data_IF_036497652206
#
_entry.id   IF_036497652206
#
_cell.length_a   1.000
_cell.length_b   1.000
_cell.length_c   1.000
_cell.angle_alpha   90.00
_cell.angle_beta   90.00
_cell.angle_gamma   90.00
#
_symmetry.space_group_name_H-M   'P 1'
#
loop_
_entity.id
_entity.type
_entity.pdbx_description
1 polymer ?
#
# COMPACT_ATOMS: atom_id res chain seq x y z
N UNK A 1 9.77 10.49 19.69
CA UNK A 1 11.03 10.15 18.66
C UNK A 1 11.76 12.18 19.13
N UNK A 2 10.91 13.27 19.59
CA UNK A 2 11.43 14.51 20.20
C UNK A 2 12.17 14.17 21.53
N UNK A 3 11.53 13.09 22.55
CA UNK A 3 12.14 12.41 23.78
C UNK A 3 13.09 12.07 23.91
N UNK A 4 13.80 11.31 22.64
CA UNK A 4 15.10 10.73 22.54
C UNK A 4 15.26 9.24 23.14
N UNK A 5 13.80 8.82 23.54
CA UNK A 5 14.06 7.59 24.51
C UNK A 5 14.10 6.19 24.09
N UNK A 6 14.75 5.09 24.68
CA UNK A 6 14.86 4.40 24.01
C UNK A 6 15.97 3.50 23.45
N UNK A 7 16.16 2.65 22.71
CA UNK A 7 17.19 2.22 21.75
C UNK A 7 16.88 2.19 20.09
N UNK A 8 15.42 2.18 19.65
CA UNK A 8 15.43 2.18 18.47
C UNK A 8 15.39 3.22 17.66
N UNK A 9 14.37 4.30 18.48
CA UNK A 9 13.98 5.96 17.61
C UNK A 9 15.60 6.53 17.53
N UNK A 10 16.32 6.50 18.44
CA UNK A 10 17.57 7.01 18.51
C UNK A 10 18.33 6.45 17.71
N UNK A 11 18.69 5.19 17.30
CA UNK A 11 19.34 4.45 16.31
C UNK A 11 19.03 5.02 14.57
N UNK A 12 17.73 4.65 14.81
CA UNK A 12 16.78 5.28 13.46
C UNK A 12 17.91 6.77 13.35
N UNK A 13 17.11 7.53 13.74
CA UNK A 13 18.03 9.08 13.96
C UNK A 13 19.43 9.07 13.67
N UNK A 14 19.88 8.24 14.23
CA UNK A 14 21.86 8.90 14.09
C UNK A 14 21.96 7.96 12.60
N UNK A 15 21.55 6.89 12.29
CA UNK A 15 21.68 6.12 11.76
C UNK A 15 21.01 6.07 10.59
N UNK A 16 20.08 6.65 9.59
CA UNK A 16 19.30 6.45 8.71
C UNK A 16 19.45 5.55 7.87
N UNK A 17 20.38 5.52 7.20
CA UNK A 17 20.95 4.94 5.66
C UNK A 17 20.89 3.48 5.96
N UNK A 18 21.20 2.71 7.45
CA UNK A 18 21.14 1.57 8.06
C UNK A 18 19.69 0.71 7.96
N UNK A 19 18.67 1.74 7.98
CA UNK A 19 17.34 1.00 8.29
C UNK A 19 16.46 1.26 7.08
N UNK A 20 16.49 2.88 6.53
CA UNK A 20 15.60 3.11 5.83
C UNK A 20 16.24 3.04 4.44
N UNK A 21 15.44 2.57 3.06
CA UNK A 21 16.03 2.48 1.97
C UNK A 21 15.46 3.67 1.72
N UNK A 22 16.26 4.39 0.82
CA UNK A 22 15.53 5.76 -0.40
C UNK A 22 14.70 4.90 -0.99
N UNK A 23 13.93 5.94 -1.90
CA UNK A 23 12.74 6.07 -2.60
C UNK A 23 13.92 5.89 -3.60
N UNK A 24 12.96 5.06 -4.96
CA UNK A 24 12.93 4.66 -6.61
C UNK A 24 13.13 6.32 -6.72
N UNK A 25 13.71 6.72 -7.95
CA UNK A 25 13.58 7.91 -8.64
C UNK A 25 12.48 7.25 -9.51
N UNK A 26 12.34 6.44 -10.27
CA UNK A 26 11.03 5.86 -10.66
C UNK A 26 9.95 6.39 -10.08
N UNK A 27 10.01 6.20 -8.55
CA UNK A 27 8.42 6.15 -7.93
C UNK A 27 8.51 8.01 -7.51
N UNK A 28 9.36 8.86 -7.16
CA UNK A 28 9.27 10.10 -7.11
C UNK A 28 8.96 10.96 -8.65
N UNK A 29 9.90 10.54 -9.88
CA UNK A 29 8.83 10.65 -10.81
C UNK A 29 7.52 10.05 -11.14
N UNK A 30 7.19 9.09 -10.90
CA UNK A 30 5.71 9.14 -10.77
C UNK A 30 4.63 10.29 -9.99
N UNK A 31 5.02 9.97 -8.51
CA UNK A 31 4.50 10.80 -7.79
C UNK A 31 4.31 12.50 -8.32
N UNK A 32 5.17 13.15 -9.07
CA UNK A 32 5.57 14.52 -9.73
C UNK A 32 4.51 14.12 -10.78
N UNK A 33 4.60 12.98 -11.82
CA UNK A 33 3.40 12.76 -13.03
C UNK A 33 2.18 12.86 -12.27
N UNK A 34 1.78 12.29 -11.10
CA UNK A 34 0.31 12.15 -10.68
C UNK A 34 -0.22 13.60 -10.39
N UNK A 35 0.62 14.43 -9.80
CA UNK A 35 0.59 15.76 -9.45
C UNK A 35 0.32 16.43 -10.29
N UNK A 36 1.43 16.52 -11.71
CA UNK A 36 1.22 17.28 -12.95
C UNK A 36 0.28 16.91 -13.93
N UNK A 37 -0.63 15.67 -13.70
CA UNK A 37 -1.74 15.06 -14.18
C UNK A 37 -3.58 16.20 -13.51
N UNK A 38 -2.58 16.84 -12.07
CA UNK A 38 -4.12 17.27 -11.53
C UNK A 38 -4.46 16.37 -10.79
N UNK A 39 -3.94 15.12 -10.15
CA UNK A 39 -4.55 14.80 -9.23
C UNK A 39 -4.06 14.81 -7.79
N UNK A 40 -4.82 15.10 -6.75
CA UNK A 40 -4.19 15.23 -5.33
C UNK A 40 -3.69 14.24 -4.73
N UNK A 41 -2.73 14.32 -4.22
CA UNK A 41 -1.68 13.41 -3.54
C UNK A 41 -1.71 13.79 -2.01
N UNK A 42 -1.78 13.12 -1.09
CA UNK A 42 -2.16 12.22 0.15
C UNK A 42 -0.90 11.68 0.60
N UNK A 43 -0.36 12.48 2.12
CA UNK A 43 0.22 10.98 2.82
C UNK A 43 -0.35 11.54 4.08
N UNK A 44 -0.63 9.87 4.68
CA UNK A 44 -1.31 9.81 5.87
C UNK A 44 -0.95 8.87 6.82
N UNK A 45 -0.02 8.99 7.89
CA UNK A 45 0.64 7.96 8.95
C UNK A 45 0.02 7.95 9.70
N UNK A 46 0.18 7.20 10.79
CA UNK A 46 -0.04 7.21 12.13
C UNK A 46 1.09 7.63 13.11
N UNK A 47 2.40 7.92 12.39
CA UNK A 47 3.72 8.79 13.27
C UNK A 47 3.59 9.40 13.32
N UNK A 48 4.16 10.51 14.50
CA UNK A 48 4.36 11.70 14.81
C UNK A 48 4.70 12.76 14.02
N UNK A 49 4.69 13.63 13.73
CA UNK A 49 5.15 15.17 12.66
C UNK A 49 6.79 14.77 12.37
N UNK A 50 7.72 14.65 13.57
CA UNK A 50 8.66 14.82 13.85
C UNK A 50 9.49 13.70 13.33
N UNK A 51 8.86 12.60 13.47
CA UNK A 51 9.63 11.20 12.70
C UNK A 51 9.04 11.20 11.63
N UNK A 52 7.67 11.28 10.82
CA UNK A 52 7.25 12.06 9.36
C UNK A 52 8.15 12.02 8.83
N UNK A 53 9.00 13.88 9.14
CA UNK A 53 9.55 14.92 8.21
C UNK A 53 10.97 13.98 8.52
N UNK A 54 11.69 13.56 9.52
CA UNK A 54 13.20 12.99 9.35
C UNK A 54 12.62 11.99 7.91
N UNK A 55 11.83 10.84 8.58
CA UNK A 55 11.54 9.92 7.51
C UNK A 55 11.90 10.01 6.02
N UNK A 56 10.94 11.16 5.88
CA UNK A 56 10.54 11.85 4.52
C UNK A 56 11.97 12.68 3.71
N UNK A 57 12.44 13.23 4.61
CA UNK A 57 13.39 13.84 4.41
C UNK A 57 14.69 13.48 4.06
N UNK A 58 14.98 12.25 4.72
CA UNK A 58 15.56 10.93 4.04
C UNK A 58 15.43 10.23 3.17
N UNK A 59 14.25 9.74 2.52
CA UNK A 59 13.68 8.61 1.75
C UNK A 59 13.46 9.35 -0.03
N UNK A 60 12.44 10.48 0.39
CA UNK A 60 12.16 11.35 -0.22
C UNK A 60 13.37 12.60 -0.99
N UNK A 61 13.49 13.27 -0.12
CA UNK A 61 14.80 14.94 0.07
C UNK A 61 13.89 15.95 0.98
N UNK A 62 14.41 16.65 0.80
CA UNK A 62 14.40 17.82 1.97
C UNK A 62 13.20 18.30 1.38
N UNK A 63 13.16 18.72 0.30
CA UNK A 63 11.58 19.21 -0.43
C UNK A 63 10.15 17.71 -1.21
N UNK A 64 10.31 16.95 0.21
CA UNK A 64 9.21 16.21 -0.19
C UNK A 64 8.00 16.53 0.15
N UNK A 65 7.92 17.55 0.92
CA UNK A 65 6.66 18.16 1.29
C UNK A 65 5.91 18.76 -0.34
N UNK A 66 6.46 18.93 -1.55
CA UNK A 66 6.16 18.91 -2.85
C UNK A 66 5.52 18.19 -3.60
N UNK A 67 6.01 16.76 -2.40
CA UNK A 67 4.96 15.66 -3.46
C UNK A 67 3.85 15.41 -2.89
N UNK A 68 3.20 16.35 -1.75
CA UNK A 68 1.84 15.95 -1.48
C UNK A 68 1.25 17.73 -1.23
N UNK A 69 0.21 17.37 -1.52
CA UNK A 69 -1.06 18.65 -1.16
C UNK A 69 -1.60 18.47 -0.01
N UNK A 70 -1.56 17.72 0.53
CA UNK A 70 -2.36 17.17 2.16
C UNK A 70 -1.49 15.88 3.03
N UNK A 71 -0.40 16.30 3.92
CA UNK A 71 -0.03 15.36 4.81
C UNK A 71 -1.08 15.85 6.29
N UNK A 72 -1.06 14.02 6.83
CA UNK A 72 -1.74 13.76 8.21
C UNK A 72 -0.97 13.13 8.60
N UNK A 73 -0.33 13.44 9.41
CA UNK A 73 0.48 12.67 11.04
C UNK A 73 -0.20 12.22 12.33
N UNK A 74 -0.09 11.17 12.65
CA UNK A 74 -0.43 11.05 13.91
C UNK A 74 -2.07 10.60 13.85
N UNK A 75 -2.46 9.93 12.58
CA UNK A 75 -3.37 9.38 11.87
C UNK A 75 -4.35 8.31 12.81
N UNK A 76 -3.70 7.94 13.79
CA UNK A 76 -3.94 6.63 14.94
C UNK A 76 -4.63 5.61 13.74
N UNK A 77 -4.52 5.13 12.87
CA UNK A 77 -5.54 3.90 12.30
C UNK A 77 -6.02 3.02 12.84
N UNK A 78 -6.82 2.35 12.68
CA UNK A 78 -8.04 2.16 11.75
C UNK A 78 -8.52 3.52 12.11
N UNK A 79 -8.67 3.68 13.00
CA UNK A 79 -9.44 5.18 13.92
C UNK A 79 -9.86 6.54 12.61
N UNK A 80 -8.79 6.97 12.18
CA UNK A 80 -8.83 8.12 11.33
C UNK A 80 -9.89 7.53 10.08
N UNK A 81 -10.49 6.30 9.45
CA UNK A 81 -11.37 6.04 8.89
C UNK A 81 -12.25 5.74 9.76
N UNK A 82 -12.72 4.85 10.92
CA UNK A 82 -14.06 4.83 11.88
C UNK A 82 -14.13 5.61 12.52
N UNK A 83 -13.48 6.93 12.83
CA UNK A 83 -14.52 7.51 14.20
C UNK A 83 -14.90 8.78 13.19
N UNK A 84 -15.78 9.49 14.09
CA UNK A 84 -16.55 11.19 13.80
C UNK A 84 -15.65 11.60 13.80
N UNK A 85 -15.93 13.28 13.39
CA UNK A 85 -15.37 14.49 13.48
C UNK A 85 -15.40 14.95 15.40
N UNK A 86 -16.48 14.26 16.01
CA UNK A 86 -16.56 14.64 17.07
C UNK A 86 -15.67 13.90 18.10
N UNK A 87 -15.55 12.89 17.68
CA UNK A 87 -14.62 11.66 18.22
C UNK A 87 -13.02 12.26 18.12
N UNK A 88 -12.91 12.60 17.03
CA UNK A 88 -11.41 12.67 16.22
C UNK A 88 -11.23 13.84 15.87
N UNK A 89 -11.01 15.22 15.83
CA UNK A 89 -11.05 16.37 15.03
C UNK A 89 -9.35 16.45 14.62
N UNK A 90 -9.70 17.31 13.50
CA UNK A 90 -7.97 17.50 13.25
C UNK A 90 -7.26 18.14 14.27
N UNK A 91 -6.18 18.54 13.99
CA UNK A 91 -5.32 19.48 14.78
C UNK A 91 -3.75 19.99 13.52
N UNK A 92 -4.05 21.76 14.25
CA UNK A 92 -2.91 22.44 13.23
C UNK A 92 -1.18 21.90 14.29
N UNK A 93 -0.71 22.32 13.52
CA UNK A 93 0.97 21.92 13.73
C UNK A 93 2.12 23.22 14.04
N UNK A 94 2.47 23.46 15.03
CA UNK A 94 3.53 24.02 15.01
C UNK A 94 5.02 23.92 15.09
N UNK A 95 5.92 23.96 14.30
CA UNK A 95 7.02 22.81 14.96
C UNK A 95 6.94 21.68 14.90
N UNK A 96 6.30 20.53 14.43
CA UNK A 96 5.56 19.64 14.30
C UNK A 96 5.13 19.08 15.82
N UNK A 97 4.60 20.14 16.15
CA UNK A 97 3.99 19.66 18.06
C UNK A 97 2.29 20.18 17.40
N UNK A 98 1.60 19.16 18.35
CA UNK A 98 0.15 19.43 17.69
C UNK A 98 -0.43 20.98 18.85
N UNK A 99 -1.45 21.79 18.01
CA UNK A 99 -1.47 22.74 18.31
C UNK A 99 -3.27 22.71 18.92
N UNK A 100 -4.03 23.55 17.97
CA UNK A 100 -5.52 24.13 17.68
C UNK A 100 -6.33 23.05 17.39
N UNK A 101 -6.74 22.60 17.61
CA UNK A 101 -8.04 21.56 17.00
C UNK A 101 -9.15 22.31 16.21
N UNK A 102 -9.27 21.59 14.70
CA UNK A 102 -10.15 21.79 14.03
C UNK A 102 -11.28 21.75 13.71
N UNK A 103 -12.53 22.57 13.32
CA UNK A 103 -13.89 22.32 13.14
C UNK A 103 -14.01 21.19 11.85
N UNK A 104 -13.38 22.19 11.09
CA UNK A 104 -13.44 21.58 9.43
C UNK A 104 -11.69 21.83 8.84
N UNK A 105 -11.40 21.39 7.70
CA UNK A 105 -10.39 21.40 6.40
C UNK A 105 -11.18 22.49 5.78
N UNK A 106 -10.26 23.65 5.19
CA UNK A 106 -10.77 24.45 4.23
C UNK A 106 -9.71 24.55 3.34
N UNK A 107 -8.46 24.15 3.41
CA UNK A 107 -7.07 24.54 2.52
C UNK A 107 -6.21 23.08 2.62
N UNK A 108 -5.60 22.52 1.67
CA UNK A 108 -4.40 21.66 1.56
C UNK A 108 -3.27 22.33 2.98
N UNK A 109 -2.33 21.16 3.44
CA UNK A 109 -1.58 21.17 4.33
C UNK A 109 -1.41 20.24 5.11
N UNK A 110 -0.62 20.65 6.25
CA UNK A 110 -0.09 19.42 7.61
C UNK A 110 -0.75 19.81 8.57
N UNK A 111 -1.25 18.32 8.75
CA UNK A 111 -2.34 18.31 10.29
C UNK A 111 -2.06 17.30 10.81
N UNK A 112 -2.20 17.10 11.71
CA UNK A 112 -2.14 15.89 13.24
C UNK A 112 -3.54 15.37 13.12
N UNK A 113 -3.32 14.08 13.43
CA UNK A 113 -4.94 13.14 13.80
C UNK A 113 -6.05 13.76 12.86
N UNK A 114 -7.44 13.70 13.27
CA UNK A 114 -8.38 14.22 12.05
C UNK A 114 -9.04 12.73 11.81
N UNK A 115 -9.72 12.71 10.82
CA UNK A 115 -10.38 11.12 10.48
C UNK A 115 -11.39 11.73 8.55
N UNK A 116 -11.23 10.55 7.79
CA UNK A 116 -11.68 10.52 6.83
C UNK A 116 -12.96 11.37 6.15
N UNK A 117 -13.66 11.77 7.06
CA UNK A 117 -15.13 12.35 6.31
C UNK A 117 -15.11 13.89 6.32
N UNK A 118 -14.08 14.42 7.70
CA UNK A 118 -13.77 15.90 6.94
C UNK A 118 -12.71 15.86 5.92
N UNK A 119 -11.55 14.79 5.95
CA UNK A 119 -11.01 15.00 4.87
C UNK A 119 -11.61 14.70 3.09
N UNK A 120 -12.49 14.23 3.39
CA UNK A 120 -13.47 13.71 1.94
C UNK A 120 -14.27 14.96 1.74
N UNK A 121 -14.93 15.69 2.42
CA UNK A 121 -15.29 17.19 2.55
C UNK A 121 -14.25 18.27 2.09
N UNK A 122 -13.03 18.22 2.54
CA UNK A 122 -11.63 18.99 1.95
C UNK A 122 -11.67 18.83 0.42
N UNK A 123 -11.39 17.40 0.21
CA UNK A 123 -11.61 16.83 -1.44
C UNK A 123 -12.20 16.92 -2.06
N UNK A 124 -14.06 16.58 -1.98
CA UNK A 124 -14.60 17.82 -2.97
C UNK A 124 -14.43 19.16 -3.25
N UNK A 125 -14.14 20.23 -2.44
CA UNK A 125 -13.80 21.54 -2.05
C UNK A 125 -12.86 21.79 -3.06
N UNK A 126 -11.62 20.84 -2.67
CA UNK A 126 -10.37 21.05 -3.26
C UNK A 126 -10.79 20.62 -5.42
N UNK A 127 -11.21 19.01 -5.11
CA UNK A 127 -11.48 18.88 -6.81
C UNK A 127 -13.21 19.59 -7.51
N UNK A 128 -13.45 19.79 -6.98
CA UNK A 128 -14.88 20.81 -7.36
C UNK A 128 -16.18 19.40 -7.56
N UNK A 129 -15.94 18.36 -6.93
CA UNK A 129 -16.50 17.32 -7.31
C UNK A 129 -17.73 16.53 -6.59
N UNK A 130 -18.89 16.46 -6.47
CA UNK A 130 -19.83 15.68 -5.34
C UNK A 130 -19.36 14.41 -4.92
N UNK A 131 -18.49 13.64 -5.64
CA UNK A 131 -18.20 12.26 -5.33
C UNK A 131 -16.53 12.15 -5.62
N UNK A 132 -15.52 12.91 -5.26
CA UNK A 132 -14.24 12.81 -5.38
C UNK A 132 -14.02 11.15 -5.37
N UNK A 133 -13.00 10.39 -6.43
CA UNK A 133 -12.81 8.97 -6.01
C UNK A 133 -11.48 8.50 -5.41
N UNK A 134 -11.10 8.09 -4.48
CA UNK A 134 -9.73 7.99 -3.89
C UNK A 134 -9.47 6.56 -4.04
N UNK A 135 -8.04 6.71 -3.91
CA UNK A 135 -7.33 5.15 -4.49
C UNK A 135 -6.28 5.67 -3.08
N UNK A 136 -6.33 3.82 -2.16
CA UNK A 136 -5.24 4.27 -0.96
C UNK A 136 -4.54 3.26 -1.29
N UNK A 137 -3.29 3.57 -0.75
CA UNK A 137 -2.23 2.82 -0.68
C UNK A 137 -1.82 2.57 0.93
N UNK A 138 -1.82 1.28 0.87
CA UNK A 138 -0.87 0.76 2.45
C UNK A 138 -0.94 -0.97 2.35
N UNK A 139 0.27 -0.98 3.40
CA UNK A 139 0.90 -2.53 4.01
C UNK A 139 0.15 -2.95 5.11
N UNK A 140 -0.73 -2.51 5.72
CA UNK A 140 -1.66 -3.02 6.85
C UNK A 140 -3.03 -3.44 6.51
N UNK A 141 -3.50 -4.65 6.22
CA UNK A 141 -4.76 -5.23 6.15
C UNK A 141 -5.90 -4.51 6.75
N UNK A 142 -5.32 -4.82 8.40
CA UNK A 142 -6.46 -3.61 9.46
C UNK A 142 -6.18 -2.69 9.61
N UNK A 143 -4.77 -1.83 9.47
CA UNK A 143 -5.30 -0.65 9.62
C UNK A 143 -5.71 0.37 8.69
N UNK A 144 -5.15 -0.29 7.41
CA UNK A 144 -4.79 0.69 6.21
C UNK A 144 -6.22 0.32 5.03
N UNK A 145 -6.52 -1.31 4.52
CA UNK A 145 -6.71 -1.84 3.49
C UNK A 145 -8.30 -2.25 3.76
N UNK A 146 -8.73 -2.82 5.42
CA UNK A 146 -9.92 -2.93 5.32
C UNK A 146 -10.64 -1.60 5.78
N UNK A 147 -10.24 -0.74 6.77
CA UNK A 147 -10.64 0.46 6.97
C UNK A 147 -10.99 1.20 6.21
N UNK A 148 -10.30 2.00 4.71
CA UNK A 148 -10.37 2.08 3.74
C UNK A 148 -11.62 2.03 2.77
N UNK A 149 -11.56 0.61 2.71
CA UNK A 149 -12.69 0.23 2.14
C UNK A 149 -13.62 0.03 2.39
N UNK A 150 -13.69 -0.97 3.90
CA UNK A 150 -15.33 -0.92 4.39
C UNK A 150 -16.03 0.70 5.06
N UNK A 151 -15.05 1.95 5.62
CA UNK A 151 -15.77 2.77 5.98
C UNK A 151 -15.74 4.15 5.33
N UNK A 152 -14.77 3.84 4.22
CA UNK A 152 -14.66 5.63 3.53
C UNK A 152 -15.15 4.61 1.85
N UNK A 153 -15.27 3.94 1.13
CA UNK A 153 -15.43 3.15 0.09
C UNK A 153 -14.49 3.26 -0.72
N UNK A 154 -13.18 3.67 -0.43
CA UNK A 154 -11.97 3.79 -1.52
C UNK A 154 -11.54 2.96 -2.08
N UNK A 155 -10.82 2.79 -3.14
CA UNK A 155 -10.27 2.01 -3.71
C UNK A 155 -9.03 1.51 -3.42
N UNK A 156 -8.30 0.34 -2.94
CA UNK A 156 -7.16 0.15 -2.19
C UNK A 156 -6.11 -0.54 -2.98
N UNK A 157 -4.66 -0.52 -2.97
CA UNK A 157 -3.83 -1.28 -3.32
C UNK A 157 -2.81 -1.43 -2.48
N UNK A 158 -3.16 -2.87 -1.87
CA UNK A 158 -2.55 -3.58 -1.34
C UNK A 158 -1.00 -3.47 -1.57
N UNK A 159 -0.11 -2.90 -0.50
CA UNK A 159 1.34 -3.40 -1.23
C UNK A 159 2.01 -4.38 0.23
N UNK A 160 2.21 -5.60 -0.54
CA UNK A 160 2.63 -6.55 0.23
C UNK A 160 3.47 -7.67 -0.64
N UNK A 161 4.68 -7.29 0.38
CA UNK A 161 6.54 -7.76 -0.17
C UNK A 161 6.17 -9.34 -0.02
N UNK A 162 5.42 -9.96 0.50
CA UNK A 162 5.55 -11.56 0.32
C UNK A 162 5.44 -11.98 -1.19
N UNK A 163 5.10 -10.93 -2.05
CA UNK A 163 4.89 -11.44 -3.39
C UNK A 163 5.88 -11.37 -4.04
N UNK A 164 7.16 -10.79 -3.54
CA UNK A 164 8.62 -10.98 -4.01
C UNK A 164 8.96 -11.96 -3.81
N UNK A 165 8.59 -13.08 -2.42
CA UNK A 165 9.19 -13.98 -2.30
C UNK A 165 8.60 -15.42 -3.00
N UNK A 166 6.99 -15.33 -3.16
CA UNK A 166 6.51 -16.37 -3.76
C UNK A 166 6.61 -16.05 -5.25
N UNK A 167 7.07 -15.93 -6.04
CA UNK A 167 7.13 -15.52 -7.47
C UNK A 167 6.66 -16.79 -8.19
N UNK A 168 5.83 -16.92 -8.93
CA UNK A 168 5.59 -18.23 -9.53
C UNK A 168 6.43 -17.87 -10.88
N UNK A 169 6.69 -18.76 -11.30
CA UNK A 169 7.80 -18.77 -12.63
C UNK A 169 6.30 -18.63 -14.08
N UNK A 170 5.69 -17.96 -14.04
CA UNK A 170 4.59 -17.50 -15.42
C UNK A 170 5.60 -17.51 -16.46
N UNK A 171 5.99 -18.65 -17.16
CA UNK A 171 6.08 -18.78 -18.52
C UNK A 171 5.50 -17.69 -19.64
N UNK A 172 6.12 -17.24 -20.36
CA UNK A 172 5.69 -15.73 -20.92
C UNK A 172 4.25 -16.18 -21.91
N UNK A 173 3.45 -17.51 -21.96
CA UNK A 173 2.71 -18.28 -23.04
C UNK A 173 1.16 -17.84 -22.73
N UNK A 174 1.25 -17.67 -21.28
CA UNK A 174 -0.51 -17.71 -20.69
C UNK A 174 -1.06 -15.83 -20.62
N UNK A 175 -1.78 -15.60 -21.39
CA UNK A 175 -2.38 -15.02 -22.27
C UNK A 175 -1.95 -13.55 -22.78
N UNK A 176 -2.30 -13.31 -24.14
CA UNK A 176 -1.49 -11.87 -24.53
C UNK A 176 -2.13 -10.54 -23.38
N UNK A 177 -1.05 -10.20 -22.88
CA UNK A 177 -1.25 -8.67 -22.51
C UNK A 177 -0.81 -7.72 -24.04
N UNK A 178 -0.98 -6.74 -24.26
CA UNK A 178 -0.29 -6.15 -25.45
C UNK A 178 0.62 -6.01 -25.19
N UNK A 179 1.94 -5.70 -25.95
CA UNK A 179 2.71 -5.54 -26.32
C UNK A 179 3.50 -4.11 -25.45
N UNK A 180 2.03 -3.03 -24.67
CA UNK A 180 2.92 -1.80 -24.39
C UNK A 180 3.39 -1.95 -23.03
N UNK A 181 4.39 -2.47 -22.82
CA UNK A 181 6.05 -2.00 -21.87
C UNK A 181 5.33 -2.56 -20.80
N UNK A 182 6.22 -3.72 -20.72
CA UNK A 182 6.63 -4.81 -19.21
C UNK A 182 7.32 -3.01 -18.74
N UNK A 183 6.79 -2.74 -17.21
CA UNK A 183 7.91 -1.79 -16.35
C UNK A 183 9.57 -2.35 -16.23
N UNK A 184 10.47 -1.73 -16.14
CA UNK A 184 11.36 -1.85 -15.43
C UNK A 184 12.09 -2.54 -14.58
N UNK A 185 11.15 -2.28 -14.10
CA UNK A 185 10.61 -3.64 -12.90
C UNK A 185 10.85 -5.24 -12.62
N UNK A 186 10.29 -5.56 -13.96
CA UNK A 186 10.51 -6.85 -14.25
C UNK A 186 11.85 -7.50 -14.41
N UNK A 187 12.78 -6.33 -15.24
CA UNK A 187 14.50 -6.86 -15.69
C UNK A 187 15.68 -6.60 -14.35
N UNK A 188 15.38 -5.83 -13.40
CA UNK A 188 16.48 -5.87 -12.15
C UNK A 188 16.25 -5.97 -11.03
N UNK A 189 15.97 -7.09 -10.60
CA UNK A 189 15.60 -7.67 -9.34
C UNK A 189 16.99 -8.08 -8.92
N UNK A 190 17.51 -7.26 -7.91
CA UNK A 190 18.10 -8.12 -7.16
C UNK A 190 18.19 -9.28 -6.44
N UNK A 191 18.63 -10.15 -5.99
CA UNK A 191 18.40 -11.49 -5.06
C UNK A 191 17.72 -10.85 -3.84
N UNK A 192 16.06 -10.90 -3.64
CA UNK A 192 15.58 -10.61 -2.56
C UNK A 192 15.48 -11.51 -1.58
N UNK A 193 15.25 -11.53 -0.54
CA UNK A 193 15.24 -12.28 0.69
C UNK A 193 14.04 -12.73 1.32
N UNK A 194 12.99 -12.35 0.50
CA UNK A 194 11.67 -12.87 0.97
C UNK A 194 11.40 -14.44 0.14
N UNK A 195 11.70 -15.22 1.36
CA UNK A 195 11.37 -16.74 0.78
C UNK A 195 10.12 -17.60 1.59
N UNK A 196 9.45 -18.64 1.15
CA UNK A 196 8.78 -19.20 1.59
C UNK A 196 9.40 -19.49 3.37
N UNK A 197 8.70 -19.07 4.55
CA UNK A 197 8.87 -19.48 5.70
C UNK A 197 9.04 -20.94 6.13
N UNK A 198 10.00 -21.92 6.09
CA UNK A 198 10.69 -23.45 6.30
C UNK A 198 9.54 -23.19 8.07
N UNK A 199 9.20 -22.37 9.02
CA UNK A 199 9.09 -22.57 10.24
C UNK A 199 7.28 -22.52 9.95
N UNK A 200 6.98 -21.27 9.39
CA UNK A 200 5.47 -20.73 9.26
C UNK A 200 5.01 -21.01 8.25
N UNK A 201 5.33 -21.95 7.03
CA UNK A 201 4.73 -22.14 5.67
C UNK A 201 4.47 -20.79 4.68
N UNK A 202 3.75 -21.00 3.39
CA UNK A 202 3.29 -19.84 2.82
C UNK A 202 1.85 -18.89 3.37
N UNK A 203 2.49 -17.61 3.29
CA UNK A 203 1.55 -16.68 3.70
C UNK A 203 0.17 -16.52 2.91
N UNK A 204 0.31 -17.61 1.66
CA UNK A 204 -1.24 -17.51 0.77
C UNK A 204 -1.57 -18.50 1.21
N UNK A 205 -1.04 -19.97 1.29
CA UNK A 205 -2.04 -20.95 1.58
C UNK A 205 -1.52 -21.86 2.81
N UNK A 206 -2.35 -22.66 3.53
CA UNK A 206 -1.90 -23.93 4.02
C UNK A 206 -2.04 -24.87 3.36
N UNK A 207 -1.13 -26.00 3.64
CA UNK A 207 -1.47 -27.47 3.47
C UNK A 207 -2.04 -28.19 4.80
N UNK A 208 -3.34 -28.59 4.15
CA UNK A 208 -3.94 -29.29 4.90
C UNK A 208 -3.53 -30.87 5.08
N UNK A 209 -3.30 -31.92 6.03
CA UNK A 209 -3.26 -32.88 5.69
C UNK A 209 -4.53 -34.43 4.99
N UNK A 210 -4.32 -34.94 4.41
CA UNK A 210 -6.06 -35.24 3.83
C UNK A 210 -6.06 -36.60 4.98
N UNK A 211 -7.17 -37.04 5.56
CA UNK A 211 -7.61 -38.00 6.23
C UNK A 211 -7.71 -39.32 5.16
N UNK A 212 -6.83 -39.89 5.95
CA UNK A 212 -7.06 -41.52 5.13
C UNK A 212 -7.08 -41.54 3.33
N UNK A 213 -5.65 -41.86 2.86
CA UNK A 213 -5.11 -41.80 1.54
C UNK A 213 -5.48 -40.94 0.87
N UNK A 214 -6.22 -39.85 1.50
CA UNK A 214 -6.55 -38.62 0.41
C UNK A 214 -5.14 -37.51 0.19
N UNK A 215 -4.94 -36.95 -1.08
CA UNK A 215 -4.27 -36.15 -1.38
C UNK A 215 -4.20 -35.01 -0.44
N UNK A 216 -2.76 -33.98 0.19
CA UNK A 216 -2.76 -32.97 0.34
C UNK A 216 -3.69 -31.41 -0.31
N UNK A 217 -4.35 -31.19 0.60
CA UNK A 217 -5.06 -30.54 0.20
C UNK A 217 -4.93 -29.07 0.49
N UNK A 218 -4.40 -27.77 -0.84
CA UNK A 218 -3.81 -26.61 -0.36
C UNK A 218 -5.66 -25.95 0.09
N UNK A 219 -5.35 -24.82 1.35
CA UNK A 219 -6.48 -24.09 1.30
C UNK A 219 -5.79 -22.58 1.32
N UNK A 220 -6.33 -21.59 0.56
CA UNK A 220 -5.83 -20.45 1.03
C UNK A 220 -6.23 -19.75 2.28
N UNK A 221 -4.95 -19.41 3.12
CA UNK A 221 -5.14 -18.98 4.07
C UNK A 221 -6.15 -17.81 4.46
N UNK A 222 -6.14 -17.17 5.87
CA UNK A 222 -6.96 -15.97 6.32
C UNK A 222 -6.41 -14.76 5.57
N UNK A 223 -5.07 -15.01 5.60
CA UNK A 223 -4.51 -13.46 4.80
C UNK A 223 -5.00 -13.47 3.27
N UNK A 224 -4.61 -14.52 2.70
CA UNK A 224 -5.27 -14.71 1.19
C UNK A 224 -6.75 -14.18 0.88
N UNK A 225 -7.34 -14.62 1.81
CA UNK A 225 -8.83 -14.34 1.73
C UNK A 225 -8.99 -12.90 2.17
N UNK A 226 -8.33 -11.93 2.85
CA UNK A 226 -8.81 -11.17 3.16
C UNK A 226 -8.61 -9.93 2.11
N UNK A 227 -6.56 -10.45 1.13
CA UNK A 227 -6.52 -9.54 0.37
C UNK A 227 -7.34 -9.48 -0.99
N UNK A 228 -8.44 -10.71 -1.76
CA UNK A 228 -8.69 -10.40 -2.43
C UNK A 228 -10.17 -9.95 -1.74
N UNK A 229 -10.70 -9.74 -1.03
CA UNK A 229 -11.77 -9.65 -0.39
C UNK A 229 -11.85 -7.89 0.06
N UNK A 230 -10.65 -7.50 -0.17
CA UNK A 230 -10.93 -5.80 0.77
C UNK A 230 -9.68 -5.33 -0.19
N UNK A 231 -9.06 -5.73 -1.12
CA UNK A 231 -8.21 -4.73 -1.65
C UNK A 231 -8.60 -4.82 -3.52
N UNK A 232 -8.25 -3.84 -4.05
CA UNK A 232 -9.03 -3.48 -5.61
C UNK A 232 -7.64 -4.09 -6.49
N UNK A 233 -6.64 -4.34 -6.04
CA UNK A 233 -5.33 -5.23 -6.22
C UNK A 233 -4.44 -4.34 -5.25
N UNK A 234 -3.45 -6.50 -5.36
CA UNK A 234 -2.41 -6.00 -4.67
C UNK A 234 -1.07 -6.20 -5.38
N UNK A 235 -0.09 -5.40 -5.16
CA UNK A 235 1.79 -4.90 -5.81
C UNK A 235 2.85 -5.27 -4.34
N UNK A 236 3.80 -6.05 -4.98
CA UNK A 236 4.87 -5.95 -4.23
C UNK A 236 5.58 -4.70 -3.62
N UNK A 237 5.60 -3.68 -4.42
CA UNK A 237 6.23 -2.15 -4.16
C UNK A 237 5.30 -0.81 -4.66
N UNK A 238 5.63 -0.01 -4.30
CA UNK A 238 4.94 1.07 -5.36
C UNK A 238 6.29 1.14 -7.09
N UNK A 239 7.43 0.65 -6.71
CA UNK A 239 8.20 0.73 -7.78
C UNK A 239 7.45 -0.39 -9.08
N UNK A 240 6.63 -1.23 -8.45
CA UNK A 240 6.57 -2.01 -9.39
C UNK A 240 5.08 -1.68 -10.97
N UNK A 241 4.77 -0.71 -10.29
CA UNK A 241 3.93 0.16 -11.22
C UNK A 241 4.06 1.59 -11.76
N UNK A 242 5.30 2.00 -10.67
CA UNK A 242 5.90 3.55 -11.12
C UNK A 242 6.12 4.23 -12.25
N UNK A 243 6.87 2.86 -13.33
CA UNK A 243 7.15 3.02 -14.40
C UNK A 243 5.51 2.64 -15.57
N UNK A 244 4.51 2.77 -15.28
CA UNK A 244 3.06 2.15 -15.62
C UNK A 244 2.60 3.39 -16.54
N UNK A 245 2.07 3.96 -17.67
CA UNK A 245 0.95 4.69 -18.04
C UNK A 245 0.07 4.98 -16.82
N UNK A 246 -0.05 6.27 -16.71
CA UNK A 246 -1.37 6.90 -15.52
C UNK A 246 -2.73 5.95 -15.97
N UNK A 247 -2.84 5.81 -16.81
CA UNK A 247 -3.88 5.13 -17.46
C UNK A 247 -4.07 3.78 -17.78
N UNK A 248 -2.88 3.39 -17.21
CA UNK A 248 -3.00 1.76 -17.32
C UNK A 248 -4.26 0.87 -16.75
N UNK A 249 -4.76 -0.51 -16.91
CA UNK A 249 -5.99 -0.41 -16.39
C UNK A 249 -5.52 -2.26 -15.96
N UNK A 250 -5.54 -2.20 -14.48
CA UNK A 250 -4.99 -3.64 -13.83
C UNK A 250 -6.49 -4.12 -13.78
N UNK A 251 -6.10 -5.46 -13.85
CA UNK A 251 -7.21 -6.46 -13.57
C UNK A 251 -7.33 -6.52 -11.85
N UNK A 252 -8.54 -6.41 -11.66
CA UNK A 252 -9.16 -6.42 -10.19
C UNK A 252 -9.63 -7.99 -9.41
N UNK A 253 -9.48 -7.43 -8.22
CA UNK A 253 -9.86 -8.99 -7.61
C UNK A 253 -11.56 -8.61 -7.83
N UNK A 254 -12.24 -9.76 -7.88
CA UNK A 254 -13.69 -9.45 -7.89
C UNK A 254 -13.99 -11.58 -7.37
N UNK A 255 -15.37 -11.41 -7.48
CA UNK A 255 -16.13 -12.60 -6.89
C UNK A 255 -15.96 -13.17 -8.15
N UNK A 256 -16.20 -12.99 -9.24
CA UNK A 256 -16.01 -13.87 -10.38
C UNK A 256 -14.90 -13.96 -11.28
N UNK A 257 -14.21 -13.63 -11.18
CA UNK A 257 -12.69 -13.54 -11.99
C UNK A 257 -11.65 -14.49 -10.60
N UNK A 258 -10.81 -15.14 -11.46
CA UNK A 258 -9.88 -16.03 -10.97
C UNK A 258 -8.94 -15.60 -9.28
N UNK A 259 -9.25 -16.54 -8.76
CA UNK A 259 -8.34 -16.18 -7.19
C UNK A 259 -7.10 -15.51 -7.30
N UNK A 260 -6.62 -15.64 -8.97
CA UNK A 260 -5.28 -15.22 -8.99
C UNK A 260 -5.15 -13.41 -8.96
N UNK A 261 -6.33 -12.59 -10.09
CA UNK A 261 -6.26 -12.09 -11.27
C UNK A 261 -6.05 -10.60 -10.66
N UNK A 262 -6.35 -10.18 -9.38
CA UNK A 262 -6.23 -8.71 -8.52
C UNK A 262 -4.54 -8.70 -7.92
N UNK A 263 -3.38 -9.82 -8.61
CA UNK A 263 -2.27 -9.63 -7.99
C UNK A 263 -1.55 -8.50 -9.48
N UNK A 264 -0.26 -8.32 -9.13
CA UNK A 264 0.32 -7.71 -10.05
C UNK A 264 2.01 -7.37 -9.81
N UNK A 265 3.10 -7.85 -10.10
CA UNK A 265 2.57 -7.80 -12.01
C UNK A 265 2.74 -9.53 -11.80
N UNK A 266 2.60 -9.91 -10.87
CA UNK A 266 2.28 -11.81 -11.14
C UNK A 266 1.50 -12.34 -9.78
N UNK A 267 0.84 -13.34 -9.53
CA UNK A 267 0.11 -13.65 -8.88
C UNK A 267 1.74 -14.95 -7.82
N UNK A 268 0.71 -15.16 -6.57
CA UNK A 268 1.94 -15.86 -5.77
C UNK A 268 2.07 -17.24 -6.45
N UNK A 269 2.90 -17.41 -6.87
CA UNK A 269 3.61 -19.01 -7.11
C UNK A 269 2.78 -20.42 -6.34
N UNK A 270 2.31 -19.79 -4.99
CA UNK A 270 1.88 -20.98 -4.09
C UNK A 270 0.13 -21.02 -4.71
N UNK A 271 -0.18 -20.18 -5.02
CA UNK A 271 -1.77 -19.84 -5.94
C UNK A 271 -1.95 -20.43 -6.98
N UNK A 272 -0.62 -20.93 -7.74
CA UNK A 272 -0.50 -21.49 -9.61
C UNK A 272 -0.77 -23.11 -9.24
N UNK A 273 -1.60 -23.60 -10.18
CA UNK A 273 -1.43 -24.81 -10.11
C UNK A 273 -0.36 -25.78 -10.42
N UNK A 274 -0.12 -26.62 -9.91
CA UNK A 274 1.42 -27.63 -9.85
C UNK A 274 1.54 -27.90 -11.39
N UNK A 275 2.58 -27.88 -11.98
CA UNK A 275 2.69 -28.03 -13.59
C UNK A 275 2.86 -29.67 -13.87
N UNK A 276 2.88 -30.32 -12.45
CA UNK A 276 2.35 -32.05 -12.92
C UNK A 276 1.25 -31.67 -13.58
N UNK A 277 0.44 -31.23 -13.13
CA UNK A 277 -1.31 -31.14 -13.97
C UNK A 277 -1.65 -30.67 -15.01
N UNK A 278 -0.68 -30.09 -15.66
CA UNK A 278 -0.36 -29.57 -16.80
C UNK A 278 -0.12 -30.92 -18.09
N UNK A 279 1.18 -31.65 -17.44
CA UNK A 279 1.35 -33.33 -18.44
C UNK A 279 0.68 -34.00 -18.61
N UNK A 280 -0.89 -33.74 -17.99
CA UNK A 280 -1.74 -34.92 -18.52
C UNK A 280 -3.03 -34.74 -19.02
N UNK A 281 -2.70 -34.38 -20.94
CA UNK A 281 -3.94 -34.24 -21.56
C UNK A 281 -3.00 -34.80 -22.64
#
# INVERSE_FOLDING_TARGET
FLEDCGMYFPEVKNNPDKYLQRCPESVKKWLKQLKSAGKILLLITSSHSDYCRLLCEHILGNDFEDYFDIVITNALKPGFFSHTPNQRPFRTLENDEEQETLLSLDKPGWYSQGNAVQLYELLKKMTGKLDPKVVYFGDSMHSDIFPARHYSNWETVFILEELLGDKGLVTAEAEAEPLEKKGKYMEDQPQTPYFISKQWGSFFVDKLPGLENAEETSVCTWSCRCISTYSTIAIPSLEAIADLPLDYRFTRFSSNSSATAGYYPSPPGALLPSEESLTMK
#
